data_IF_915949588943
#
_entry.id   IF_915949588943
#
_cell.length_a   1.000
_cell.length_b   1.000
_cell.length_c   1.000
_cell.angle_alpha   90.00
_cell.angle_beta   90.00
_cell.angle_gamma   90.00
#
_symmetry.space_group_name_H-M   'P 1'
#
loop_
_entity.id
_entity.type
_entity.pdbx_description
1 polymer ?
#
# COMPACT_ATOMS: atom_id res chain seq x y z
N UNK A 1 -12.15 -61.43 -21.94
CA UNK A 1 -13.14 -60.58 -21.20
C UNK A 1 -12.08 -59.16 -21.05
N UNK A 2 -11.47 -58.18 -21.49
CA UNK A 2 -10.36 -57.66 -21.32
C UNK A 2 -11.51 -56.02 -21.16
N UNK A 3 -11.54 -55.75 -19.68
CA UNK A 3 -11.75 -54.75 -19.27
C UNK A 3 -11.13 -53.44 -19.39
N UNK A 4 -11.07 -52.53 -20.30
CA UNK A 4 -10.38 -50.73 -20.38
C UNK A 4 -10.80 -49.74 -19.30
N UNK A 5 -9.56 -49.61 -18.36
CA UNK A 5 -10.19 -48.74 -18.19
C UNK A 5 -10.02 -47.03 -18.60
N UNK A 6 -10.58 -46.57 -18.89
CA UNK A 6 -10.61 -45.22 -19.25
C UNK A 6 -10.37 -44.16 -17.69
N UNK A 7 -8.73 -43.58 -17.87
CA UNK A 7 -8.44 -43.14 -16.74
C UNK A 7 -8.95 -41.19 -17.39
N UNK A 8 -9.69 -40.36 -17.02
CA UNK A 8 -10.10 -39.19 -17.31
C UNK A 8 -8.96 -38.24 -16.67
N UNK A 9 -8.30 -37.78 -17.68
CA UNK A 9 -7.89 -36.47 -17.17
C UNK A 9 -8.61 -35.24 -17.16
N UNK A 10 -8.53 -34.69 -15.30
CA UNK A 10 -9.11 -33.27 -15.61
C UNK A 10 -7.79 -32.47 -15.58
N UNK A 11 -8.02 -32.23 -16.50
CA UNK A 11 -7.36 -30.72 -16.83
C UNK A 11 -8.02 -29.67 -15.55
N UNK A 12 -6.35 -28.82 -14.95
CA UNK A 12 -6.79 -28.18 -14.14
C UNK A 12 -6.53 -26.68 -14.59
N UNK A 13 -7.66 -25.90 -15.12
CA UNK A 13 -7.69 -24.82 -15.86
C UNK A 13 -7.66 -23.90 -14.46
N UNK A 14 -6.23 -22.71 -14.72
CA UNK A 14 -5.71 -21.95 -13.84
C UNK A 14 -6.58 -20.84 -14.32
N UNK A 15 -7.17 -20.54 -13.96
CA UNK A 15 -7.84 -19.30 -13.94
C UNK A 15 -7.13 -18.01 -13.42
N UNK A 16 -5.83 -17.63 -14.72
CA UNK A 16 -5.54 -15.87 -14.02
C UNK A 16 -6.69 -14.67 -14.10
N UNK A 17 -6.58 -14.49 -12.46
CA UNK A 17 -7.53 -13.31 -12.03
C UNK A 17 -6.51 -12.51 -12.89
N UNK A 18 -6.68 -11.76 -13.66
CA UNK A 18 -6.54 -10.00 -13.52
C UNK A 18 -6.23 -9.46 -12.42
N UNK A 19 -5.28 -9.01 -11.98
CA UNK A 19 -5.17 -7.70 -11.70
C UNK A 19 -6.01 -6.83 -12.12
N UNK A 20 -6.61 -6.25 -11.58
CA UNK A 20 -7.30 -5.32 -11.89
C UNK A 20 -6.90 -4.08 -11.56
N UNK A 21 -6.01 -3.20 -12.49
CA UNK A 21 -5.84 -1.67 -12.48
C UNK A 21 -6.89 -1.06 -12.38
N UNK A 22 -7.09 -0.14 -11.28
CA UNK A 22 -7.86 0.49 -10.92
C UNK A 22 -9.08 0.88 -11.45
N UNK A 23 -9.99 0.79 -11.86
CA UNK A 23 -11.17 1.52 -12.61
C UNK A 23 -11.14 3.28 -12.30
N UNK A 24 -11.84 3.71 -13.74
CA UNK A 24 -12.21 5.27 -13.97
C UNK A 24 -12.98 5.87 -12.59
N UNK A 25 -14.03 5.01 -12.29
CA UNK A 25 -14.94 5.22 -11.26
C UNK A 25 -14.45 5.08 -9.55
N UNK A 26 -13.71 4.07 -9.70
CA UNK A 26 -12.65 3.50 -8.49
C UNK A 26 -11.92 4.88 -7.83
N UNK A 27 -11.05 4.99 -9.11
CA UNK A 27 -10.26 6.71 -8.72
C UNK A 27 -10.71 8.05 -8.34
N UNK A 28 -12.21 8.28 -9.22
CA UNK A 28 -12.68 8.91 -9.13
C UNK A 28 -13.19 9.13 -7.75
N UNK A 29 -13.86 8.10 -6.82
CA UNK A 29 -14.03 8.18 -6.11
C UNK A 29 -13.52 8.34 -4.66
N UNK A 30 -11.45 7.43 -4.69
CA UNK A 30 -10.50 7.70 -4.35
C UNK A 30 -10.75 9.42 -4.25
N UNK A 31 -10.74 10.21 -5.80
CA UNK A 31 -9.69 12.03 -5.41
C UNK A 31 -11.19 12.23 -4.38
N UNK A 32 -12.49 12.20 -4.30
CA UNK A 32 -13.48 12.70 -3.64
C UNK A 32 -13.21 12.55 -2.08
N UNK A 33 -12.67 11.04 -1.60
CA UNK A 33 -12.53 11.47 -0.04
C UNK A 33 -11.38 11.85 0.18
N UNK A 34 -10.42 11.98 -0.96
CA UNK A 34 -9.11 12.47 -0.48
C UNK A 34 -8.81 14.31 -0.53
N UNK A 35 -9.57 14.34 -1.33
CA UNK A 35 -10.50 15.95 -1.29
C UNK A 35 -11.03 16.37 -0.47
N UNK A 36 -10.74 16.09 0.59
CA UNK A 36 -11.81 16.61 2.07
C UNK A 36 -12.72 18.06 2.05
N UNK A 37 -11.56 19.40 1.72
CA UNK A 37 -11.87 20.45 2.37
C UNK A 37 -12.75 20.73 0.44
N UNK A 38 -12.17 19.93 -0.62
CA UNK A 38 -13.06 20.16 -1.93
C UNK A 38 -12.83 21.42 -2.36
N UNK A 39 -11.18 21.66 -2.42
CA UNK A 39 -11.09 22.78 -3.27
C UNK A 39 -10.10 22.73 -4.06
N UNK A 40 -10.68 21.07 -4.34
CA UNK A 40 -9.57 20.74 -5.90
C UNK A 40 -8.11 20.32 -6.32
N UNK A 41 -7.26 20.42 -5.20
CA UNK A 41 -6.27 20.20 -4.97
C UNK A 41 -6.25 20.09 -3.61
N UNK A 42 -4.58 18.17 -3.88
CA UNK A 42 -4.84 17.66 -2.22
C UNK A 42 -3.14 18.24 -2.12
N UNK A 43 -2.90 18.72 -0.96
CA UNK A 43 -2.03 19.68 -0.54
C UNK A 43 -1.77 18.68 1.44
N UNK A 44 -0.66 19.32 1.82
CA UNK A 44 -0.39 18.68 3.00
C UNK A 44 -0.47 17.15 3.83
N UNK A 45 -1.45 17.73 4.02
CA UNK A 45 -2.03 16.36 4.68
C UNK A 45 -3.23 15.20 3.78
N UNK A 46 -3.55 15.59 2.95
CA UNK A 46 -4.40 15.37 2.10
C UNK A 46 -3.62 14.56 0.94
N UNK A 47 -2.27 15.08 0.03
CA UNK A 47 -1.56 14.54 -0.17
C UNK A 47 -0.37 13.41 0.06
N UNK A 48 -0.13 13.58 1.64
CA UNK A 48 0.99 13.12 2.64
C UNK A 48 0.79 11.06 1.69
N UNK A 49 -0.51 10.64 2.17
CA UNK A 49 -0.80 9.08 1.39
C UNK A 49 -0.55 8.91 0.06
N UNK A 50 -0.47 9.79 -0.57
CA UNK A 50 -0.48 9.30 -2.27
C UNK A 50 1.20 9.87 -2.49
N UNK A 51 1.51 10.97 -2.04
CA UNK A 51 2.97 11.08 -2.27
C UNK A 51 3.88 10.21 -1.82
N UNK A 52 3.36 9.47 -0.62
CA UNK A 52 4.15 8.59 0.13
C UNK A 52 4.13 6.95 -1.16
N UNK A 53 2.93 7.21 -1.61
CA UNK A 53 2.89 5.67 -2.54
C UNK A 53 3.69 5.86 -3.71
N UNK A 54 3.63 7.11 -4.06
CA UNK A 54 4.83 7.58 -5.67
C UNK A 54 6.31 6.77 -4.83
N UNK A 55 6.61 7.88 -3.75
CA UNK A 55 7.83 7.48 -3.29
C UNK A 55 8.59 5.74 -2.82
N UNK A 56 7.65 4.81 -2.51
CA UNK A 56 7.34 3.78 -2.36
C UNK A 56 7.57 3.24 -3.79
N UNK A 57 6.60 3.10 -4.86
CA UNK A 57 6.89 2.90 -6.21
C UNK A 57 8.06 3.01 -6.78
N UNK A 58 8.76 4.05 -6.50
CA UNK A 58 9.91 4.77 -7.29
C UNK A 58 9.16 5.37 -8.08
N UNK A 59 8.13 6.65 -8.10
CA UNK A 59 7.74 7.20 -9.02
C UNK A 59 7.42 8.69 -8.86
N UNK A 60 7.47 9.60 -9.69
CA UNK A 60 7.91 11.06 -9.63
C UNK A 60 6.55 11.87 -8.97
N UNK A 61 6.66 12.71 -8.20
CA UNK A 61 5.85 13.30 -7.61
C UNK A 61 5.41 14.44 -8.68
N UNK A 62 4.13 15.00 -8.26
CA UNK A 62 4.05 16.65 -9.30
C UNK A 62 4.84 17.59 -8.96
N UNK A 63 5.71 18.12 -10.32
CA UNK A 63 6.55 19.15 -9.56
C UNK A 63 6.31 20.36 -8.89
N UNK A 64 4.73 20.50 -8.74
CA UNK A 64 4.39 21.54 -7.84
C UNK A 64 4.65 21.34 -6.81
N UNK A 65 4.57 19.97 -6.26
CA UNK A 65 4.11 19.25 -5.04
C UNK A 65 2.84 19.47 -4.39
N UNK A 66 1.87 19.59 -5.25
CA UNK A 66 0.30 19.48 -5.22
C UNK A 66 -0.14 18.57 -6.25
N UNK A 67 -0.84 18.11 -5.61
CA UNK A 67 -1.89 16.95 -6.68
C UNK A 67 -3.04 17.78 -7.56
N UNK A 68 -3.20 17.97 -7.85
CA UNK A 68 -4.38 18.59 -8.69
C UNK A 68 -5.43 17.28 -9.46
N UNK A 69 -6.39 17.26 -9.63
CA UNK A 69 -7.27 16.00 -9.81
C UNK A 69 -6.29 15.40 -11.40
N UNK A 70 -6.35 15.94 -12.39
CA UNK A 70 -5.46 15.30 -13.49
C UNK A 70 -4.12 14.32 -13.48
N UNK A 71 -3.28 14.56 -12.65
CA UNK A 71 -1.92 13.89 -12.12
C UNK A 71 -2.63 12.95 -11.08
N UNK A 72 -3.67 13.04 -9.97
CA UNK A 72 -3.73 12.25 -9.14
C UNK A 72 -4.78 10.90 -9.73
N UNK A 73 -5.68 11.15 -10.68
CA UNK A 73 -6.21 10.05 -11.71
C UNK A 73 -5.25 9.36 -12.62
N UNK A 74 -4.45 10.08 -13.35
CA UNK A 74 -3.39 9.45 -14.19
C UNK A 74 -2.65 8.12 -12.79
N UNK A 75 -2.40 8.90 -12.04
CA UNK A 75 -1.19 7.93 -10.70
C UNK A 75 -2.02 6.90 -10.28
N UNK A 76 -3.63 6.59 -10.17
CA UNK A 76 -4.46 6.20 -9.93
C UNK A 76 -4.79 5.11 -10.88
N UNK A 77 -4.84 5.38 -12.14
CA UNK A 77 -5.06 4.19 -13.21
C UNK A 77 -3.38 3.57 -13.05
N UNK A 78 -1.96 4.13 -13.04
CA UNK A 78 -1.41 2.72 -12.74
C UNK A 78 -1.25 2.48 -11.78
N UNK A 79 -2.33 1.63 -10.37
CA UNK A 79 -2.22 1.13 -9.27
C UNK A 79 -1.12 1.48 -8.57
N UNK A 80 -0.73 2.91 -8.59
CA UNK A 80 0.33 3.22 -7.47
C UNK A 80 -0.20 3.36 -6.22
N UNK A 81 -1.54 3.71 -5.96
CA UNK A 81 -2.33 3.51 -4.78
C UNK A 81 -2.80 2.76 -4.04
N UNK A 82 -2.83 1.46 -4.76
CA UNK A 82 -3.08 -0.10 -4.57
C UNK A 82 -2.46 -0.39 -3.00
N UNK A 83 -2.38 -0.53 -2.22
CA UNK A 83 -1.47 -0.89 -0.78
C UNK A 83 -1.53 -2.81 -1.32
N UNK A 84 -0.02 -3.10 -1.38
CA UNK A 84 -0.10 -4.10 -1.35
C UNK A 84 -0.32 -5.22 -0.27
N UNK A 85 -1.01 -6.37 -0.99
CA UNK A 85 -1.24 -6.97 -0.02
C UNK A 85 -0.12 -7.74 0.98
N UNK A 86 -0.86 -7.37 2.21
CA UNK A 86 -0.04 -8.11 3.28
C UNK A 86 0.21 -9.40 3.35
N UNK A 87 1.90 -10.02 3.44
CA UNK A 87 2.29 -11.33 3.14
C UNK A 87 1.55 -12.14 5.03
N UNK A 88 1.09 -13.21 4.63
CA UNK A 88 0.69 -13.97 5.60
C UNK A 88 2.34 -14.26 6.62
N UNK A 89 1.67 -13.81 8.53
CA UNK A 89 2.50 -14.40 9.53
C UNK A 89 3.66 -13.06 9.62
N UNK A 90 3.06 -12.12 8.62
CA UNK A 90 4.02 -10.42 9.07
C UNK A 90 3.46 -9.74 10.76
N UNK A 91 4.63 -8.97 11.03
CA UNK A 91 5.87 -8.85 10.26
C UNK A 91 7.03 -9.62 10.63
N UNK A 92 7.65 -10.19 9.09
CA UNK A 92 8.63 -11.09 9.00
C UNK A 92 10.07 -10.52 9.32
N UNK A 93 10.63 -11.09 10.29
CA UNK A 93 11.90 -11.32 10.72
C UNK A 93 13.28 -11.26 9.66
N UNK A 94 13.79 -10.53 9.52
CA UNK A 94 15.18 -10.19 8.57
C UNK A 94 15.56 -9.18 8.62
N UNK A 95 17.12 -8.99 7.76
CA UNK A 95 18.21 -8.09 7.61
C UNK A 95 17.03 -7.18 6.73
N UNK A 96 16.94 -5.47 7.38
CA UNK A 96 16.10 -4.85 6.56
C UNK A 96 16.90 -3.30 6.26
N UNK A 97 17.30 -3.26 5.18
CA UNK A 97 17.81 -1.94 4.84
C UNK A 97 16.99 -0.93 4.31
N UNK A 98 16.04 -1.05 4.71
CA UNK A 98 14.98 0.54 4.30
C UNK A 98 15.45 1.43 5.78
N UNK A 99 15.47 2.59 5.01
CA UNK A 99 15.81 4.07 6.07
C UNK A 99 14.43 3.75 6.96
N UNK A 100 14.58 4.87 7.93
CA UNK A 100 13.12 5.34 8.74
C UNK A 100 12.29 5.91 8.30
N UNK A 101 12.62 6.55 6.83
CA UNK A 101 12.04 7.66 6.19
C UNK A 101 11.33 6.53 5.36
N UNK A 102 11.82 6.01 4.76
CA UNK A 102 11.33 4.61 3.85
C UNK A 102 10.15 3.72 4.42
N UNK A 103 10.35 3.38 5.79
CA UNK A 103 8.99 3.14 6.82
C UNK A 103 8.13 3.92 6.80
N UNK A 104 8.60 5.17 7.43
CA UNK A 104 7.61 5.81 7.33
C UNK A 104 6.81 5.97 6.27
N UNK A 105 7.13 5.88 4.72
CA UNK A 105 6.66 6.04 3.46
C UNK A 105 5.62 4.96 3.12
N UNK A 106 6.25 3.79 3.42
CA UNK A 106 5.54 2.39 3.61
C UNK A 106 4.37 2.54 4.20
N UNK A 107 4.29 2.94 5.80
CA UNK A 107 2.76 3.00 6.63
C UNK A 107 2.22 4.09 6.10
N UNK A 108 2.57 5.51 5.72
CA UNK A 108 2.15 6.01 4.75
C UNK A 108 0.70 5.60 3.57
N UNK A 109 1.48 4.91 2.55
CA UNK A 109 1.47 4.19 1.39
C UNK A 109 0.66 3.71 1.91
N UNK A 110 -0.16 3.01 2.83
CA UNK A 110 -0.40 1.52 3.42
C UNK A 110 -1.95 2.33 4.09
N UNK A 111 -1.89 4.10 4.60
CA UNK A 111 -3.01 4.76 4.83
C UNK A 111 -2.44 4.99 6.61
N UNK A 112 -1.60 4.53 6.93
CA UNK A 112 -1.53 5.27 8.20
C UNK A 112 -1.17 6.84 8.56
N UNK A 113 -1.51 7.85 9.14
CA UNK A 113 -1.47 9.39 8.92
C UNK A 113 -0.65 9.53 10.52
N UNK A 114 -0.20 10.32 10.41
CA UNK A 114 0.69 10.88 11.80
C UNK A 114 1.63 10.12 11.80
N UNK A 115 2.19 9.24 11.56
CA UNK A 115 3.35 8.36 11.47
C UNK A 115 4.71 8.99 12.25
N UNK A 116 4.58 8.14 13.60
CA UNK A 116 5.41 8.47 14.62
C UNK A 116 7.17 8.51 14.17
N UNK A 117 7.83 8.52 15.30
CA UNK A 117 9.20 8.20 15.41
C UNK A 117 9.48 6.41 14.97
N UNK A 118 10.54 5.71 13.68
CA UNK A 118 10.72 4.57 14.03
C UNK A 118 11.92 4.42 14.29
N UNK A 119 11.53 3.29 14.98
CA UNK A 119 12.83 2.24 15.61
C UNK A 119 13.13 0.59 15.29
N UNK A 120 13.91 0.79 14.31
CA UNK A 120 14.32 -0.80 14.34
C UNK A 120 14.94 -1.69 15.31
N UNK A 121 14.14 -2.67 15.71
CA UNK A 121 14.22 -3.62 16.65
C UNK A 121 15.47 -4.54 16.12
N UNK A 122 15.94 -5.41 16.70
CA UNK A 122 16.97 -6.72 16.69
C UNK A 122 17.06 -7.96 15.50
N UNK A 123 15.14 -7.90 15.44
CA UNK A 123 14.33 -8.31 14.50
C UNK A 123 14.93 -7.93 13.03
N UNK A 124 15.06 -6.68 12.95
CA UNK A 124 14.85 -5.47 11.77
C UNK A 124 13.75 -5.07 11.17
N UNK A 125 12.67 -5.20 12.70
CA UNK A 125 11.44 -4.24 12.00
C UNK A 125 11.40 -3.18 12.76
N UNK A 126 11.01 -2.07 11.74
CA UNK A 126 10.62 -0.85 12.50
C UNK A 126 9.44 -0.92 13.05
N UNK A 127 9.20 -0.12 13.90
CA UNK A 127 8.28 -0.62 15.51
C UNK A 127 8.01 0.78 16.02
N UNK A 128 6.82 1.74 15.51
CA UNK A 128 6.26 3.18 16.20
C UNK A 128 4.94 3.27 16.82
N UNK A 129 4.10 4.28 16.11
CA UNK A 129 3.36 4.87 16.51
C UNK A 129 2.57 5.71 15.31
N UNK A 130 1.36 5.38 14.84
CA UNK A 130 0.64 6.21 13.77
C UNK A 130 -0.60 6.09 14.01
N UNK A 131 -1.55 6.86 13.40
CA UNK A 131 -2.74 7.01 13.30
C UNK A 131 -3.74 6.69 12.14
N UNK A 132 -4.24 5.23 12.81
CA UNK A 132 -5.42 4.63 11.72
C UNK A 132 -6.86 4.90 12.58
N UNK A 133 -7.36 5.41 11.52
CA UNK A 133 -9.05 5.68 11.73
C UNK A 133 -9.28 6.65 12.87
N UNK A 134 -8.70 7.74 13.14
CA UNK A 134 -8.42 8.84 14.23
C UNK A 134 -7.72 8.01 15.26
N UNK A 135 -7.45 7.07 15.25
CA UNK A 135 -6.84 6.45 16.61
C UNK A 135 -5.17 6.02 16.92
N UNK A 136 -4.83 6.12 17.84
CA UNK A 136 -3.58 5.84 17.97
C UNK A 136 -3.31 4.45 17.93
N UNK A 137 -2.52 3.86 17.13
CA UNK A 137 -1.95 2.54 17.09
C UNK A 137 -0.60 2.05 16.79
N UNK A 138 -0.24 1.04 17.61
CA UNK A 138 1.06 0.70 17.31
C UNK A 138 1.26 0.07 16.09
N UNK A 139 2.55 0.35 15.18
CA UNK A 139 2.76 -0.26 13.67
C UNK A 139 4.17 -1.09 13.65
N UNK A 140 4.23 -1.89 12.62
CA UNK A 140 4.90 -2.25 12.41
C UNK A 140 5.93 -2.38 11.14
N UNK A 141 7.12 -2.05 10.50
CA UNK A 141 7.22 -2.29 8.80
C UNK A 141 8.87 -3.32 8.83
N UNK A 142 8.39 -4.65 8.11
CA UNK A 142 9.21 -5.29 8.27
C UNK A 142 9.99 -5.57 6.54
N UNK A 143 11.28 -6.01 6.34
CA UNK A 143 12.07 -6.08 5.36
C UNK A 143 11.52 -6.14 4.09
N UNK A 144 10.06 -6.96 3.72
CA UNK A 144 9.94 -6.73 2.50
C UNK A 144 8.72 -5.78 2.32
N UNK A 145 8.33 -4.66 3.48
CA UNK A 145 7.66 -3.62 3.26
C UNK A 145 6.05 -3.80 3.77
N UNK A 146 5.87 -4.81 4.24
CA UNK A 146 4.37 -5.12 4.87
C UNK A 146 4.18 -3.94 6.45
N UNK A 147 3.38 -3.86 6.61
CA UNK A 147 2.97 -2.82 7.38
C UNK A 147 1.54 -3.40 8.38
N UNK A 148 1.92 -4.36 9.58
CA UNK A 148 0.84 -4.21 10.43
C UNK A 148 0.72 -3.17 11.48
N UNK A 149 -0.46 -3.43 12.26
CA UNK A 149 -0.46 -3.01 13.06
C UNK A 149 -0.16 -3.93 14.13
N UNK A 150 0.80 -3.84 15.13
CA UNK A 150 1.25 -4.23 16.18
C UNK A 150 -0.12 -4.38 17.72
N UNK A 151 0.29 -5.69 18.29
CA UNK A 151 -0.47 -5.93 19.78
C UNK A 151 0.27 -5.07 20.62
N UNK A 152 0.01 -4.51 21.19
CA UNK A 152 0.45 -3.99 22.51
C UNK A 152 1.00 -5.75 23.18
#
# INVERSE_FOLDING_TARGET
MKRAAMVAALAATWIAVPAYAATDAECQDMWKKADANNDGVLTDAEAQRYSAAMRVADKQLPASGKWDRTAFLDACKGDVFVPRKVDAGAPLKGANSFTEGQAKDRAMAHGFGSVGDLKKDDDGIWRGSAIQDGKQVQIAVDYKGNVVTASQ
#
